data_IF_870365774363
#
_entry.id   IF_870365774363
#
_cell.length_a   1.000
_cell.length_b   1.000
_cell.length_c   1.000
_cell.angle_alpha   90.00
_cell.angle_beta   90.00
_cell.angle_gamma   90.00
#
_symmetry.space_group_name_H-M   'P 1'
#
loop_
_entity.id
_entity.type
_entity.pdbx_description
1 polymer ?
#
# COMPACT_ATOMS: atom_id res chain seq x y z
N UNK A 1 -7.50 18.69 -1.65
CA UNK A 1 -9.15 19.46 -0.86
C UNK A 1 -9.54 19.11 0.31
N UNK A 2 -10.08 19.21 0.95
CA UNK A 2 -10.57 18.96 2.33
C UNK A 2 -10.94 17.45 2.19
N UNK A 3 -10.39 16.65 3.41
CA UNK A 3 -10.96 15.41 3.89
C UNK A 3 -12.29 15.22 3.50
N UNK A 4 -12.72 14.01 3.19
CA UNK A 4 -14.08 13.70 2.95
C UNK A 4 -15.11 13.96 4.02
N UNK A 5 -16.29 14.65 3.80
CA UNK A 5 -17.01 14.77 4.84
C UNK A 5 -16.36 16.44 5.42
N UNK A 6 -16.06 17.07 5.52
CA UNK A 6 -15.06 18.14 5.24
C UNK A 6 -15.35 19.26 4.56
N UNK A 7 -15.49 20.89 5.28
CA UNK A 7 -15.45 21.51 4.14
C UNK A 7 -13.87 22.65 4.32
N UNK A 8 -13.34 23.53 3.27
CA UNK A 8 -12.56 24.09 3.42
C UNK A 8 -12.09 24.97 4.41
N UNK A 9 -13.86 25.49 5.34
CA UNK A 9 -13.99 26.61 5.77
C UNK A 9 -13.05 25.94 7.38
N UNK A 10 -13.27 24.50 7.46
CA UNK A 10 -13.75 23.55 9.06
C UNK A 10 -12.70 22.66 9.07
N UNK A 11 -11.79 22.05 7.99
CA UNK A 11 -11.18 21.31 7.27
C UNK A 11 -9.73 21.42 8.49
N UNK A 12 -9.64 20.09 9.20
CA UNK A 12 -8.63 19.74 10.01
C UNK A 12 -7.70 19.36 9.14
N UNK A 13 -8.14 18.32 8.06
CA UNK A 13 -7.19 16.95 7.11
C UNK A 13 -7.22 17.58 5.79
N UNK A 14 -6.12 17.49 5.38
CA UNK A 14 -6.22 18.08 3.46
C UNK A 14 -5.78 17.01 2.81
N UNK A 15 -6.51 16.72 2.02
CA UNK A 15 -6.14 15.68 0.59
C UNK A 15 -5.10 16.09 -0.43
N UNK A 16 -3.65 15.99 -0.77
CA UNK A 16 -2.32 16.75 -1.67
C UNK A 16 -2.77 15.37 -3.07
N UNK A 17 -2.74 16.23 -3.84
CA UNK A 17 -2.82 15.14 -5.02
C UNK A 17 -1.56 15.67 -5.94
N UNK A 18 -1.06 13.92 -6.18
CA UNK A 18 0.00 14.05 -6.85
C UNK A 18 -0.21 13.83 -8.11
N UNK A 19 0.19 14.41 -9.37
CA UNK A 19 -0.18 13.31 -10.68
C UNK A 19 1.28 12.92 -10.96
N UNK A 20 1.03 11.51 -10.90
CA UNK A 20 2.26 10.48 -11.33
C UNK A 20 2.24 9.44 -12.59
N UNK A 21 2.91 9.81 -13.43
CA UNK A 21 2.92 8.40 -15.00
C UNK A 21 4.08 7.39 -14.75
N UNK A 22 3.95 6.44 -14.87
CA UNK A 22 4.60 4.73 -15.00
C UNK A 22 5.94 5.37 -16.26
N UNK A 23 6.73 4.44 -15.93
CA UNK A 23 7.70 4.76 -17.36
C UNK A 23 7.08 4.30 -18.77
N UNK A 24 7.63 4.15 -19.69
CA UNK A 24 7.09 3.87 -21.14
C UNK A 24 7.74 2.40 -20.85
N UNK A 25 6.46 1.52 -21.75
CA UNK A 25 6.65 0.02 -21.25
C UNK A 25 6.73 -0.75 -19.90
N UNK A 26 6.41 0.07 -18.89
CA UNK A 26 6.13 -0.48 -17.79
C UNK A 26 4.98 -1.19 -17.60
N UNK A 27 4.92 -2.60 -16.99
CA UNK A 27 4.02 -3.55 -17.06
C UNK A 27 3.01 -3.11 -15.54
N UNK A 28 1.91 -2.85 -16.21
CA UNK A 28 1.34 -2.11 -14.73
C UNK A 28 0.02 -3.29 -13.43
N UNK A 29 -0.78 -2.83 -13.14
CA UNK A 29 -1.41 -4.15 -12.17
C UNK A 29 -2.70 -4.59 -13.67
N UNK A 30 -2.67 -4.48 -14.37
CA UNK A 30 -3.63 -4.58 -15.55
C UNK A 30 -2.79 -5.62 -16.63
N UNK A 31 -1.38 -5.80 -17.18
CA UNK A 31 -1.13 -6.41 -17.62
C UNK A 31 -0.66 -7.70 -17.02
N UNK A 32 -1.44 -8.97 -15.68
CA UNK A 32 -0.68 -9.72 -15.34
C UNK A 32 -1.97 -10.33 -14.77
N UNK A 33 -2.60 -11.58 -15.61
CA UNK A 33 -2.98 -12.40 -14.57
C UNK A 33 -3.09 -13.15 -13.05
N UNK A 34 -3.75 -13.42 -12.60
CA UNK A 34 -3.38 -13.92 -11.16
C UNK A 34 -2.59 -14.89 -11.23
N UNK A 35 -2.11 -15.52 -11.90
CA UNK A 35 -1.44 -16.91 -12.30
C UNK A 35 -0.24 -16.19 -12.72
N UNK A 36 0.02 -15.42 -13.68
CA UNK A 36 1.32 -14.87 -13.68
C UNK A 36 2.15 -13.95 -12.78
N UNK A 37 0.74 -13.25 -12.15
CA UNK A 37 1.77 -12.64 -10.71
C UNK A 37 2.13 -14.11 -9.75
N UNK A 38 1.26 -15.13 -9.52
CA UNK A 38 2.23 -15.91 -8.43
C UNK A 38 3.38 -16.94 -9.35
N UNK A 39 3.27 -17.32 -10.55
CA UNK A 39 4.79 -17.63 -11.06
C UNK A 39 5.77 -16.45 -11.04
N UNK A 40 5.50 -15.15 -11.07
CA UNK A 40 6.38 -14.27 -11.15
C UNK A 40 7.46 -14.16 -9.46
N UNK A 41 6.37 -14.12 -8.43
CA UNK A 41 6.47 -14.89 -7.34
C UNK A 41 7.02 -15.69 -6.83
N UNK A 42 6.95 -16.72 -7.44
CA UNK A 42 7.92 -18.09 -7.32
C UNK A 42 9.11 -18.40 -8.27
N UNK A 43 9.24 -17.72 -8.63
CA UNK A 43 10.44 -16.82 -9.59
C UNK A 43 11.53 -16.32 -8.45
N UNK A 44 10.58 -15.26 -7.99
CA UNK A 44 10.99 -14.12 -6.90
C UNK A 44 11.98 -15.34 -5.39
N UNK A 45 10.89 -16.27 -5.45
CA UNK A 45 10.87 -17.27 -3.78
C UNK A 45 12.15 -17.76 -4.29
N UNK A 46 12.33 -18.64 -5.36
CA UNK A 46 13.07 -19.67 -5.78
C UNK A 46 14.75 -18.90 -5.93
N UNK A 47 14.75 -17.72 -6.10
CA UNK A 47 15.60 -17.59 -6.98
C UNK A 47 16.71 -16.06 -6.20
N UNK A 48 16.08 -15.93 -4.85
CA UNK A 48 16.36 -14.69 -4.24
C UNK A 48 16.31 -14.19 -3.00
N UNK A 49 15.13 -15.37 -2.82
CA UNK A 49 14.92 -15.05 -0.72
C UNK A 49 14.70 -16.98 -0.53
N UNK A 50 15.17 -16.50 1.23
CA UNK A 50 15.23 -17.97 1.77
C UNK A 50 14.02 -17.68 2.20
N UNK A 51 13.60 -16.75 2.77
CA UNK A 51 12.39 -16.61 4.13
C UNK A 51 10.85 -16.57 2.71
N UNK A 52 9.73 -16.12 3.18
CA UNK A 52 8.59 -15.92 2.31
C UNK A 52 8.22 -14.17 2.15
N UNK A 53 8.57 -14.00 0.35
CA UNK A 53 8.59 -13.00 -0.02
C UNK A 53 6.76 -12.90 0.27
N UNK A 54 6.71 -10.71 0.92
CA UNK A 54 5.58 -10.45 1.09
C UNK A 54 4.94 -10.32 -0.16
N UNK A 55 3.52 -10.68 -0.44
CA UNK A 55 2.71 -10.51 -2.61
C UNK A 55 1.63 -10.44 -1.69
N UNK A 56 0.56 -9.45 -2.35
CA UNK A 56 -0.84 -9.42 -2.42
C UNK A 56 -0.92 -9.77 -4.31
N UNK A 57 -1.80 -10.81 -4.34
CA UNK A 57 -2.25 -11.06 -5.67
C UNK A 57 -3.31 -10.92 -6.06
N UNK A 58 -3.55 -10.09 -7.48
CA UNK A 58 -5.22 -9.03 -7.48
C UNK A 58 -5.57 -10.30 -8.53
N UNK A 59 -6.45 -10.77 -8.03
CA UNK A 59 -7.55 -11.63 -9.28
C UNK A 59 -8.86 -11.32 -9.69
N UNK A 60 -9.38 -11.74 -11.07
CA UNK A 60 -10.67 -11.59 -11.38
C UNK A 60 -11.15 -12.81 -11.10
N UNK A 61 -12.59 -12.53 -10.87
CA UNK A 61 -13.52 -13.89 -9.99
C UNK A 61 -13.60 -15.69 -10.81
N UNK A 62 -13.20 -15.23 -12.21
CA UNK A 62 -12.95 -16.83 -13.20
C UNK A 62 -11.65 -17.17 -13.10
N UNK A 63 -10.47 -16.83 -12.44
CA UNK A 63 -9.54 -17.02 -12.10
C UNK A 63 -8.45 -17.73 -10.86
N UNK A 64 -10.01 -17.69 -9.79
CA UNK A 64 -9.80 -18.48 -8.69
C UNK A 64 -9.51 -20.02 -8.72
N UNK A 65 -10.00 -20.42 -9.80
CA UNK A 65 -9.91 -21.72 -9.94
C UNK A 65 -8.58 -22.52 -9.78
N UNK A 66 -7.90 -21.67 -10.93
CA UNK A 66 -7.19 -21.46 -11.57
C UNK A 66 -5.38 -21.23 -10.72
N UNK A 67 -5.97 -20.17 -9.46
CA UNK A 67 -5.20 -20.04 -8.65
C UNK A 67 -5.19 -20.94 -7.40
N UNK A 68 -6.11 -21.88 -6.78
CA UNK A 68 -6.57 -22.77 -6.37
C UNK A 68 -5.84 -24.23 -6.19
N UNK A 69 -5.51 -24.23 -7.84
CA UNK A 69 -4.72 -25.16 -8.02
C UNK A 69 -3.12 -24.61 -8.06
N UNK A 70 -2.90 -23.49 -8.79
CA UNK A 70 -1.81 -23.08 -8.50
C UNK A 70 -0.87 -23.32 -7.06
N UNK A 71 -1.70 -23.02 -5.76
CA UNK A 71 -1.40 -22.71 -4.61
C UNK A 71 -1.46 -24.48 -4.21
N UNK A 72 -2.11 -24.84 -4.63
CA UNK A 72 -2.08 -26.79 -3.76
C UNK A 72 -0.53 -27.28 -4.86
N UNK A 73 -0.34 -26.99 -5.78
CA UNK A 73 0.74 -27.99 -6.84
C UNK A 73 1.95 -27.32 -6.25
N UNK A 74 2.01 -25.96 -5.91
CA UNK A 74 3.25 -25.28 -4.97
C UNK A 74 3.40 -25.28 -3.33
N UNK A 75 2.13 -26.02 -2.33
CA UNK A 75 2.46 -25.99 -1.10
C UNK A 75 3.43 -26.12 -0.83
N UNK A 76 4.03 -26.81 -0.73
CA UNK A 76 5.26 -27.12 -0.40
C UNK A 76 6.82 -25.64 -0.40
N UNK A 77 6.46 -24.74 -1.00
CA UNK A 77 6.99 -23.42 -1.56
C UNK A 77 6.44 -22.36 -0.60
N UNK A 78 4.92 -22.43 -0.72
CA UNK A 78 4.02 -21.43 -0.32
C UNK A 78 4.38 -20.98 1.71
N UNK A 79 4.96 -20.00 1.84
CA UNK A 79 4.92 -19.99 3.35
C UNK A 79 3.56 -19.05 3.91
N UNK A 80 3.44 -17.72 3.30
CA UNK A 80 2.41 -16.70 2.97
C UNK A 80 2.06 -16.14 1.61
N UNK A 81 0.44 -16.34 2.03
CA UNK A 81 0.40 -15.26 0.28
C UNK A 81 -0.76 -14.54 0.68
N UNK A 82 -1.02 -13.57 0.24
CA UNK A 82 -2.54 -12.18 0.15
C UNK A 82 -3.30 -12.71 -1.15
N UNK A 83 -4.20 -12.86 -1.65
CA UNK A 83 -5.19 -12.80 -2.44
C UNK A 83 -6.24 -11.44 -2.19
N UNK A 84 -6.31 -10.85 -3.42
CA UNK A 84 -7.64 -9.48 -2.90
C UNK A 84 -7.71 -9.42 -4.22
N UNK A 85 -9.18 -9.46 -4.16
CA UNK A 85 -10.42 -9.51 -5.46
C UNK A 85 -9.22 -8.60 -6.47
N UNK A 86 -9.50 -8.00 -7.42
CA UNK A 86 -9.64 -6.92 -8.49
C UNK A 86 -10.67 -5.99 -8.46
N UNK A 87 -11.47 -5.78 -7.38
CA UNK A 87 -12.41 -4.82 -7.29
C UNK A 87 -11.77 -3.49 -7.00
N UNK A 88 -12.27 -2.40 -7.82
CA UNK A 88 -12.17 -1.04 -7.10
C UNK A 88 -13.23 -0.60 -6.57
N UNK A 89 -12.85 -0.51 -5.44
CA UNK A 89 -13.79 0.03 -4.19
C UNK A 89 -13.66 1.42 -4.48
N UNK A 90 -14.85 1.90 -5.02
CA UNK A 90 -14.83 3.61 -5.25
C UNK A 90 -15.48 4.35 -4.04
N UNK A 91 -14.11 4.81 -3.53
CA UNK A 91 -14.38 5.93 -2.49
C UNK A 91 -13.92 6.90 -3.02
N UNK A 92 -14.70 7.85 -2.32
CA UNK A 92 -14.32 9.51 -3.10
C UNK A 92 -13.31 9.49 -3.27
N UNK A 93 -12.10 9.03 -2.32
CA UNK A 93 -10.76 10.09 -1.67
C UNK A 93 -9.16 8.57 -1.52
N UNK A 94 -9.75 7.94 -2.95
CA UNK A 94 -8.95 6.75 -3.08
C UNK A 94 -7.65 6.66 -3.12
N UNK A 95 -6.71 6.58 -2.68
CA UNK A 95 -4.98 6.58 -2.39
C UNK A 95 -4.40 6.54 -3.79
N UNK A 96 -4.93 5.86 -4.83
CA UNK A 96 -4.11 5.60 -5.89
C UNK A 96 -5.77 6.24 -6.71
N UNK A 97 -5.45 6.63 -8.09
CA UNK A 97 -6.96 6.97 -8.87
C UNK A 97 -6.52 6.62 -10.34
N UNK A 98 -6.77 6.12 -11.52
CA UNK A 98 -6.08 6.24 -12.45
C UNK A 98 -6.87 7.03 -13.35
N UNK A 99 -5.88 8.19 -13.94
CA UNK A 99 -6.59 9.11 -14.39
C UNK A 99 -6.51 8.68 -16.20
N UNK A 100 -7.11 9.75 -16.91
CA UNK A 100 -6.73 10.13 -18.87
C UNK A 100 -5.39 10.47 -18.75
N UNK A 101 -4.59 10.19 -20.11
CA UNK A 101 -3.37 11.15 -20.66
C UNK A 101 -4.13 12.53 -20.67
N UNK A 102 -4.76 13.02 -21.11
CA UNK A 102 -4.83 14.35 -20.89
C UNK A 102 -5.27 14.84 -19.53
N UNK A 103 -6.02 14.11 -18.66
CA UNK A 103 -6.35 14.57 -17.33
C UNK A 103 -4.44 14.90 -16.73
N UNK A 104 -3.63 13.93 -16.56
CA UNK A 104 -2.24 13.88 -16.19
C UNK A 104 -1.53 15.03 -16.48
N UNK A 105 -2.12 15.39 -18.22
CA UNK A 105 -0.84 16.34 -18.86
C UNK A 105 -1.34 17.52 -18.55
N UNK A 106 -2.64 17.92 -18.10
CA UNK A 106 -3.28 18.92 -17.25
C UNK A 106 -2.50 18.94 -15.82
N UNK A 107 -2.84 17.90 -14.99
CA UNK A 107 -2.75 18.00 -13.99
C UNK A 107 -1.24 18.61 -13.64
N UNK A 108 -0.33 18.12 -14.50
CA UNK A 108 0.93 18.26 -14.29
C UNK A 108 1.47 19.25 -14.68
N UNK A 109 0.83 20.72 -15.38
CA UNK A 109 1.18 21.61 -15.97
C UNK A 109 0.57 22.73 -14.97
N UNK A 110 -0.10 22.32 -14.22
CA UNK A 110 -1.07 22.87 -13.07
C UNK A 110 0.12 22.60 -11.92
N UNK A 111 1.07 21.46 -11.92
CA UNK A 111 1.75 21.00 -10.54
C UNK A 111 2.16 22.21 -10.11
N UNK A 112 2.43 22.70 -8.92
CA UNK A 112 3.28 23.83 -8.49
C UNK A 112 4.87 23.35 -8.45
N UNK A 113 5.72 24.29 -8.89
CA UNK A 113 7.36 23.85 -9.10
C UNK A 113 7.48 23.88 -7.09
N UNK A 114 7.44 22.37 -6.69
CA UNK A 114 7.91 22.35 -4.95
C UNK A 114 9.55 22.56 -5.43
N UNK A 115 10.15 23.65 -4.13
CA UNK A 115 11.79 23.98 -3.60
C UNK A 115 11.57 23.04 -2.35
N UNK A 116 12.27 22.05 -2.44
CA UNK A 116 12.06 21.01 -1.56
C UNK A 116 13.55 21.89 -0.13
N UNK A 117 14.67 22.48 -1.11
CA UNK A 117 15.59 22.87 -0.79
C UNK A 117 14.60 24.35 0.86
N UNK A 118 13.85 24.29 1.02
CA UNK A 118 12.82 25.55 1.81
C UNK A 118 12.42 24.60 3.02
N UNK A 119 12.27 23.40 2.79
CA UNK A 119 11.72 22.80 3.80
C UNK A 119 12.32 22.82 5.63
N UNK A 120 13.49 22.74 5.42
CA UNK A 120 13.74 23.44 6.90
C UNK A 120 13.38 24.68 7.50
N UNK A 121 12.55 25.88 6.60
CA UNK A 121 12.16 26.85 6.91
C UNK A 121 10.84 26.99 7.97
N UNK A 122 10.70 25.06 7.25
CA UNK A 122 8.63 24.83 7.98
C UNK A 122 9.08 23.66 8.98
N UNK A 123 9.95 23.12 9.16
CA UNK A 123 10.52 22.20 10.04
C UNK A 123 11.59 23.26 11.49
N UNK A 124 10.60 23.56 12.18
CA UNK A 124 11.26 24.35 13.27
C UNK A 124 11.51 22.97 13.84
N UNK A 125 11.14 21.92 14.47
CA UNK A 125 10.66 21.65 15.60
C UNK A 125 10.78 19.88 14.57
N UNK A 126 11.67 18.93 15.39
CA UNK A 126 11.65 17.54 14.64
C UNK A 126 10.78 16.55 15.22
N UNK A 127 9.31 16.66 14.85
CA UNK A 127 8.65 15.31 15.16
C UNK A 127 8.45 14.23 14.60
N UNK A 128 10.05 13.90 14.21
CA UNK A 128 9.95 12.12 14.11
C UNK A 128 10.41 11.48 15.59
N UNK A 129 9.03 11.31 15.80
CA UNK A 129 9.12 10.17 16.38
C UNK A 129 9.30 8.82 15.60
N UNK A 130 10.35 8.79 15.66
CA UNK A 130 10.91 7.00 15.64
C UNK A 130 10.23 6.24 16.36
N UNK A 131 9.42 5.24 16.03
CA UNK A 131 8.54 4.62 16.27
C UNK A 131 9.12 3.63 16.62
N UNK A 132 10.04 3.63 18.04
CA UNK A 132 10.90 2.24 18.49
C UNK A 132 9.54 1.66 19.24
N UNK A 133 8.75 0.98 18.39
CA UNK A 133 8.55 -0.28 18.23
C UNK A 133 9.98 -1.14 18.69
N UNK A 134 9.78 -1.65 19.48
CA UNK A 134 10.82 -3.09 19.67
C UNK A 134 10.28 -4.11 19.62
N UNK A 135 10.00 -3.97 17.64
CA UNK A 135 9.29 -5.08 17.03
C UNK A 135 10.32 -6.69 17.73
N UNK A 136 11.46 -6.75 18.49
CA UNK A 136 11.57 -7.92 18.57
C UNK A 136 12.50 -7.64 19.99
N UNK A 137 11.74 -7.74 21.15
CA UNK A 137 12.30 -8.25 22.89
C UNK A 137 12.03 -9.59 22.46
N UNK A 138 13.21 -10.69 22.64
CA UNK A 138 13.25 -12.06 22.39
C UNK A 138 13.07 -12.02 23.89
N UNK A 139 11.70 -12.93 24.11
CA UNK A 139 11.42 -13.14 25.32
C UNK A 139 10.21 -12.74 26.29
N UNK A 140 9.45 -11.55 26.03
CA UNK A 140 8.38 -10.95 26.33
C UNK A 140 7.43 -9.89 25.45
N UNK A 141 6.21 -10.77 25.55
CA UNK A 141 5.00 -9.99 25.36
C UNK A 141 4.76 -8.73 26.37
N UNK A 142 4.36 -7.46 25.36
CA UNK A 142 3.56 -6.94 26.19
C UNK A 142 2.10 -7.57 26.81
N UNK A 143 2.12 -7.62 28.08
CA UNK A 143 0.59 -8.04 28.78
C UNK A 143 0.29 -6.44 29.56
N UNK A 144 -1.02 -5.88 29.07
CA UNK A 144 -1.39 -5.46 29.46
C UNK A 144 -2.28 -5.76 31.07
N UNK A 145 -2.34 -5.77 31.99
CA UNK A 145 -2.84 -5.89 33.39
C UNK A 145 -3.28 -4.68 33.48
N UNK A 146 -4.96 -4.60 33.04
CA UNK A 146 -5.57 -3.65 33.89
C UNK A 146 -6.16 -4.20 35.15
N UNK A 147 -5.58 -3.30 36.26
CA UNK A 147 -5.45 -3.94 37.58
C UNK A 147 -7.39 -3.54 37.71
N UNK A 148 -8.08 -3.76 38.36
CA UNK A 148 -9.69 -3.60 38.89
C UNK A 148 -9.55 -2.35 39.48
N UNK A 149 -9.95 -1.38 39.11
CA UNK A 149 -10.28 -0.02 40.11
C UNK A 149 -10.97 -0.47 41.44
N UNK A 150 -10.27 -0.80 42.34
CA UNK A 150 -10.51 -1.06 44.09
C UNK A 150 -11.14 0.33 44.45
N UNK A 151 -12.98 0.08 44.57
CA UNK A 151 -13.65 1.00 45.54
C UNK A 151 -12.74 1.46 47.05
N UNK A 152 -12.73 2.90 46.66
CA UNK A 152 -13.05 3.18 48.22
C UNK A 152 -13.99 4.18 48.23
#
# INVERSE_FOLDING_TARGET
DPENGQMPENADTWVIHFPVKAPENALTRKDRSAIEQCEFWLQNKLNWTEHNPSVTITYQPDEMMDIMKWVWKNQDKVGGMTFLPAFDAQYDQMPYEEITQEEYEKLVTEFPAIDFSKIYRYEEEDFTTAAQELACLAGNCEIDFELPSGKK
#
